data_IF_080452203607
#
_entry.id   IF_080452203607
#
_cell.length_a   1.000
_cell.length_b   1.000
_cell.length_c   1.000
_cell.angle_alpha   90.00
_cell.angle_beta   90.00
_cell.angle_gamma   90.00
#
_symmetry.space_group_name_H-M   'P 1'
#
loop_
_entity.id
_entity.type
_entity.pdbx_description
1 polymer ?
#
# COMPACT_ATOMS: atom_id res chain seq x y z
N UNK A 1 6.00 -1.98 12.74
CA UNK A 1 6.84 -2.42 11.60
C UNK A 1 5.99 -2.06 10.29
N UNK A 2 5.85 -1.52 9.51
CA UNK A 2 4.93 -1.78 8.57
C UNK A 2 5.27 -2.85 7.29
N UNK A 3 4.41 -3.79 6.99
CA UNK A 3 4.75 -4.87 6.13
C UNK A 3 3.69 -4.68 5.04
N UNK A 4 4.79 -4.00 3.61
CA UNK A 4 3.89 -4.56 2.63
C UNK A 4 5.34 -4.61 1.46
N UNK A 5 5.51 -5.30 0.73
CA UNK A 5 6.63 -5.11 0.01
C UNK A 5 6.46 -4.69 -1.40
N UNK A 6 5.04 -4.58 -1.67
CA UNK A 6 4.80 -3.82 -3.26
C UNK A 6 3.28 -3.52 -3.58
N UNK A 7 2.46 -3.00 -2.21
CA UNK A 7 1.52 -1.79 -2.79
C UNK A 7 0.17 -1.99 -3.74
N UNK A 8 0.27 -3.88 -3.51
CA UNK A 8 -1.45 -4.32 -4.03
C UNK A 8 -1.42 -4.66 -2.97
N UNK A 9 -0.90 -5.35 -1.51
CA UNK A 9 -1.56 -6.04 -0.81
C UNK A 9 -1.90 -5.61 0.29
N UNK A 10 -2.65 -6.03 1.42
CA UNK A 10 -3.67 -5.34 2.94
C UNK A 10 -1.75 -4.97 3.48
N UNK A 11 -2.49 -3.77 4.17
CA UNK A 11 -1.25 -3.74 5.18
C UNK A 11 -1.33 -4.28 6.02
N UNK A 12 -0.04 -4.60 6.64
CA UNK A 12 0.25 -5.11 7.73
C UNK A 12 0.74 -3.75 8.98
N UNK A 13 0.40 -4.47 10.50
CA UNK A 13 1.37 -3.31 11.20
C UNK A 13 1.84 -4.57 12.57
N UNK A 14 2.71 -4.62 12.52
CA UNK A 14 3.40 -5.32 14.29
C UNK A 14 3.40 -4.22 15.21
N UNK A 15 2.96 -4.52 16.50
CA UNK A 15 2.75 -3.60 17.85
C UNK A 15 4.04 -4.23 18.62
N UNK A 16 4.50 -3.78 19.77
CA UNK A 16 5.59 -4.09 20.48
C UNK A 16 5.25 -5.16 20.98
N UNK A 17 4.24 -5.89 21.00
CA UNK A 17 4.00 -7.76 21.80
C UNK A 17 3.64 -8.15 20.52
N UNK A 18 4.44 -8.01 19.44
CA UNK A 18 4.66 -9.08 18.63
C UNK A 18 2.89 -9.43 17.50
N UNK A 19 1.93 -8.44 17.98
CA UNK A 19 0.69 -8.51 17.74
C UNK A 19 0.86 -8.03 15.93
N UNK A 20 0.22 -8.63 14.93
CA UNK A 20 0.23 -8.57 13.57
C UNK A 20 -1.77 -7.86 13.60
N UNK A 21 -1.50 -6.87 13.06
CA UNK A 21 -2.95 -6.44 12.60
C UNK A 21 -3.04 -5.72 11.43
N UNK A 22 -4.04 -6.31 11.04
CA UNK A 22 -4.44 -5.77 9.40
C UNK A 22 -5.18 -4.67 8.92
N UNK A 23 -4.99 -3.80 7.94
CA UNK A 23 -5.59 -2.56 7.18
C UNK A 23 -6.57 -2.83 6.84
N UNK A 24 -7.96 -2.23 6.84
CA UNK A 24 -8.61 -2.04 5.82
C UNK A 24 -8.42 -0.55 5.12
N UNK A 25 -7.10 -0.48 4.05
CA UNK A 25 -6.58 0.85 3.89
C UNK A 25 -7.47 0.84 2.46
N UNK A 26 -7.79 2.08 2.42
CA UNK A 26 -8.18 3.06 1.28
C UNK A 26 -7.53 4.28 0.87
N UNK A 27 -7.69 3.85 -0.41
CA UNK A 27 -6.68 5.24 -1.15
C UNK A 27 -7.40 6.14 -1.61
N UNK A 28 -6.96 7.45 -1.55
CA UNK A 28 -7.54 8.64 -1.30
C UNK A 28 -7.50 9.19 -3.26
N UNK A 29 -7.82 9.48 -4.31
CA UNK A 29 -7.27 10.17 -5.62
C UNK A 29 -8.45 11.11 -5.59
N UNK A 30 -7.52 11.82 -6.71
CA UNK A 30 -8.29 13.27 -6.64
C UNK A 30 -9.08 13.59 -8.55
N UNK A 31 -10.08 13.52 -8.75
CA UNK A 31 -9.98 13.85 -9.73
C UNK A 31 -11.05 15.37 -10.35
N UNK A 32 -10.13 16.24 -11.41
CA UNK A 32 -10.57 17.33 -12.00
C UNK A 32 -10.69 17.67 -13.38
N UNK A 33 -11.53 18.21 -14.05
CA UNK A 33 -11.52 18.50 -15.12
C UNK A 33 -13.19 19.00 -15.76
N UNK A 34 -13.20 19.08 -17.00
CA UNK A 34 -14.67 20.08 -17.33
C UNK A 34 -15.64 18.47 -16.98
N UNK A 35 -17.09 18.95 -17.15
CA UNK A 35 -18.24 17.46 -16.81
C UNK A 35 -17.83 16.64 -16.09
N UNK A 36 -17.62 16.83 -14.84
CA UNK A 36 -17.15 16.03 -13.96
C UNK A 36 -18.76 14.70 -13.65
N UNK A 37 -19.58 15.42 -13.63
CA UNK A 37 -20.95 14.65 -13.66
C UNK A 37 -20.93 12.98 -14.67
N UNK A 38 -20.03 13.16 -15.77
CA UNK A 38 -19.63 12.24 -16.69
C UNK A 38 -19.20 11.04 -15.34
N UNK A 39 -17.97 11.21 -14.89
CA UNK A 39 -17.44 10.53 -13.85
C UNK A 39 -18.03 10.09 -12.99
N UNK A 40 -18.58 11.01 -12.17
CA UNK A 40 -19.56 10.28 -11.02
C UNK A 40 -20.72 9.29 -11.27
N UNK A 41 -21.06 9.84 -12.64
CA UNK A 41 -22.23 9.06 -13.39
C UNK A 41 -21.82 7.38 -13.46
N UNK A 42 -20.52 7.55 -14.00
CA UNK A 42 -20.00 5.88 -14.10
C UNK A 42 -19.47 5.24 -12.60
N UNK A 43 -18.71 5.92 -11.12
CA UNK A 43 -18.49 5.37 -10.09
C UNK A 43 -19.46 5.54 -9.70
N UNK A 44 -20.86 5.97 -9.20
CA UNK A 44 -21.80 5.83 -8.68
C UNK A 44 -22.42 4.65 -8.02
N UNK A 45 -22.64 4.15 -8.75
CA UNK A 45 -22.66 2.26 -8.72
C UNK A 45 -21.72 1.44 -8.16
N UNK A 46 -20.29 1.84 -7.98
CA UNK A 46 -19.44 1.04 -7.78
C UNK A 46 -19.85 0.70 -6.28
N UNK A 47 -19.34 -0.69 -5.91
CA UNK A 47 -19.63 -0.93 -4.35
C UNK A 47 -18.23 -0.35 -3.35
N UNK A 48 -17.20 -0.48 -4.00
CA UNK A 48 -15.85 -0.55 -3.51
C UNK A 48 -15.44 1.00 -3.66
N UNK A 49 -16.37 1.80 -4.44
CA UNK A 49 -16.19 3.29 -4.14
C UNK A 49 -16.64 4.08 -3.00
N UNK A 50 -16.34 4.96 -2.70
CA UNK A 50 -17.07 6.56 -2.10
C UNK A 50 -16.43 7.20 -2.74
N UNK A 51 -17.43 8.62 -2.92
CA UNK A 51 -16.60 9.67 -3.55
C UNK A 51 -17.61 10.79 -3.07
N UNK A 52 -17.01 12.05 -3.10
CA UNK A 52 -17.66 13.65 -2.54
C UNK A 52 -17.27 14.34 -3.62
N UNK A 53 -18.02 15.33 -3.75
CA UNK A 53 -17.65 16.64 -4.28
C UNK A 53 -16.90 17.60 -3.63
N UNK A 54 -16.03 17.79 -3.82
CA UNK A 54 -15.23 19.20 -2.85
C UNK A 54 -14.67 19.85 -3.83
N UNK A 55 -14.79 21.31 -3.40
CA UNK A 55 -13.39 22.49 -3.62
C UNK A 55 -12.55 22.32 -3.28
N UNK A 56 -11.29 22.40 -3.77
CA UNK A 56 -9.83 22.18 -3.50
C UNK A 56 -8.71 23.32 -3.81
N UNK A 57 -8.09 23.73 -3.42
CA UNK A 57 -7.18 24.87 -3.99
C UNK A 57 -5.81 24.18 -4.15
N UNK A 58 -5.49 24.08 -5.66
CA UNK A 58 -4.14 23.77 -5.93
C UNK A 58 -2.82 24.61 -6.45
N UNK A 59 -1.73 24.58 -6.53
CA UNK A 59 -0.78 25.93 -6.63
C UNK A 59 -1.51 26.82 -7.52
N UNK A 60 -2.54 26.56 -8.36
CA UNK A 60 -2.76 27.62 -9.74
C UNK A 60 -4.27 28.14 -9.52
N UNK A 61 -4.96 27.28 -8.92
CA UNK A 61 -6.44 27.71 -8.37
C UNK A 61 -6.75 27.14 -7.80
N UNK A 62 -8.20 27.80 -7.63
CA UNK A 62 -9.12 26.86 -6.41
C UNK A 62 -10.33 26.18 -7.85
N UNK A 63 -10.40 24.79 -7.75
CA UNK A 63 -10.52 23.25 -8.44
C UNK A 63 -12.05 23.13 -7.68
N UNK A 64 -13.25 22.99 -8.58
CA UNK A 64 -14.23 21.63 -8.17
C UNK A 64 -13.36 20.22 -8.81
N UNK A 65 -13.59 19.30 -7.27
CA UNK A 65 -12.45 17.67 -7.58
C UNK A 65 -14.04 16.93 -7.12
N UNK A 66 -13.93 15.88 -7.59
CA UNK A 66 -14.15 14.34 -7.02
C UNK A 66 -12.76 13.91 -6.16
N UNK A 67 -13.77 14.14 -4.83
CA UNK A 67 -12.36 12.80 -4.04
C UNK A 67 -13.08 11.17 -4.27
N UNK A 68 -11.85 10.37 -4.43
CA UNK A 68 -13.03 9.14 -4.55
C UNK A 68 -11.99 8.20 -3.32
N UNK A 69 -12.46 7.36 -2.92
CA UNK A 69 -11.78 6.76 -1.77
C UNK A 69 -12.20 5.28 -2.24
N UNK A 70 -10.89 4.26 -2.50
CA UNK A 70 -10.89 2.95 -2.91
C UNK A 70 -10.09 1.83 -2.36
N UNK A 71 -9.82 0.69 -2.72
CA UNK A 71 -8.80 -0.06 -1.92
C UNK A 71 -7.87 -0.10 -3.40
N UNK A 72 -6.42 0.32 -2.83
CA UNK A 72 -5.15 0.26 -3.95
C UNK A 72 -5.34 -0.60 -4.87
N UNK A 73 -5.90 -1.60 -4.57
CA UNK A 73 -6.02 -2.84 -6.62
C UNK A 73 -6.68 -2.51 -6.93
N UNK A 74 -7.66 -1.31 -6.65
CA UNK A 74 -8.73 -0.69 -7.63
C UNK A 74 -8.23 0.57 -8.73
N UNK A 75 -7.57 0.68 -8.01
CA UNK A 75 -7.08 2.42 -8.90
C UNK A 75 -6.67 2.03 -10.10
N UNK A 76 -5.70 1.28 -10.61
CA UNK A 76 -5.72 0.68 -11.96
C UNK A 76 -7.01 1.03 -12.82
N UNK A 77 -8.02 0.32 -12.74
CA UNK A 77 -9.41 0.07 -13.15
C UNK A 77 -10.07 1.54 -13.13
N UNK A 78 -10.41 2.03 -11.89
CA UNK A 78 -10.71 3.23 -12.05
C UNK A 78 -10.10 4.56 -13.14
N UNK A 79 -8.32 4.07 -13.14
CA UNK A 79 -7.86 5.31 -13.60
C UNK A 79 -8.21 4.66 -15.50
N UNK A 80 -8.43 3.53 -15.93
CA UNK A 80 -8.37 3.59 -17.38
C UNK A 80 -9.95 3.74 -17.21
N UNK A 81 -10.96 3.81 -16.46
CA UNK A 81 -12.60 3.82 -16.72
C UNK A 81 -12.84 5.29 -17.30
N UNK A 82 -12.39 6.42 -16.17
CA UNK A 82 -11.53 7.77 -16.50
C UNK A 82 -11.31 8.12 -17.78
N UNK A 83 -9.81 7.48 -17.95
CA UNK A 83 -9.19 7.93 -18.75
C UNK A 83 -10.24 7.78 -20.27
N UNK A 84 -11.36 6.64 -20.71
CA UNK A 84 -11.98 6.00 -21.36
C UNK A 84 -13.09 7.23 -21.64
N UNK A 85 -13.71 7.53 -20.39
CA UNK A 85 -14.82 8.75 -20.46
C UNK A 85 -14.74 9.76 -21.14
N UNK A 86 -12.91 10.15 -20.87
CA UNK A 86 -12.78 11.30 -21.25
C UNK A 86 -11.23 12.16 -21.92
N UNK A 87 -10.40 10.60 -21.85
CA UNK A 87 -9.13 11.14 -22.26
C UNK A 87 -8.24 12.04 -21.45
N UNK A 88 -7.57 12.89 -21.90
CA UNK A 88 -6.81 13.80 -21.28
C UNK A 88 -7.75 15.08 -20.87
N UNK A 89 -9.03 14.99 -20.93
CA UNK A 89 -9.30 16.13 -20.42
C UNK A 89 -10.14 16.16 -18.78
N UNK A 90 -9.77 15.00 -18.23
CA UNK A 90 -9.61 14.96 -16.66
C UNK A 90 -7.82 14.86 -16.10
N UNK A 91 -7.95 15.64 -15.08
CA UNK A 91 -6.49 15.36 -14.32
C UNK A 91 -6.80 14.56 -13.15
N UNK A 92 -6.25 13.03 -12.84
CA UNK A 92 -6.22 12.28 -12.14
C UNK A 92 -4.85 12.86 -11.12
N UNK A 93 -5.06 13.09 -10.04
CA UNK A 93 -4.39 13.10 -9.09
C UNK A 93 -3.73 12.32 -7.80
N UNK A 94 -2.96 11.77 -7.23
CA UNK A 94 -2.59 10.82 -6.58
C UNK A 94 -2.66 9.17 -6.79
N UNK A 95 -2.60 9.23 -8.15
CA UNK A 95 -3.45 7.67 -8.20
C UNK A 95 -2.10 6.76 -8.73
N UNK A 96 -1.16 7.28 -8.59
CA UNK A 96 0.46 6.98 -8.58
C UNK A 96 1.44 6.80 -7.38
N UNK A 97 0.82 7.50 -6.50
CA UNK A 97 1.77 7.30 -4.85
C UNK A 97 1.09 5.93 -4.34
N UNK A 98 2.62 5.44 -4.03
CA UNK A 98 2.87 4.60 -3.32
C UNK A 98 1.57 4.02 -2.08
N UNK A 99 1.14 3.48 -2.03
CA UNK A 99 0.35 2.48 -1.09
C UNK A 99 0.58 2.96 0.45
N UNK A 100 1.77 2.11 0.68
CA UNK A 100 2.65 2.84 2.16
C UNK A 100 2.54 3.77 2.39
N UNK A 101 3.00 4.99 1.33
CA UNK A 101 4.05 6.25 1.53
C UNK A 101 2.13 7.07 1.62
N UNK A 102 1.27 6.74 1.25
CA UNK A 102 -0.06 7.35 1.47
C UNK A 102 -0.92 6.80 2.74
N UNK A 103 -0.80 5.54 2.74
CA UNK A 103 -1.00 5.06 4.55
C UNK A 103 -0.11 5.51 5.27
N UNK A 104 0.95 6.16 5.31
CA UNK A 104 1.44 6.94 6.04
C UNK A 104 1.47 7.42 6.52
N UNK A 105 1.22 8.77 5.45
CA UNK A 105 0.49 10.01 5.59
C UNK A 105 -1.21 10.06 6.32
N UNK A 106 -1.23 9.27 5.69
CA UNK A 106 -3.00 9.35 6.29
C UNK A 106 -2.92 9.07 8.13
N UNK A 107 -2.35 8.32 8.22
CA UNK A 107 -2.16 7.67 9.58
C UNK A 107 -1.24 8.63 10.74
N UNK A 108 -0.67 9.60 9.80
CA UNK A 108 0.40 10.48 11.01
C UNK A 108 1.51 9.58 10.96
N UNK A 109 1.81 8.84 10.24
CA UNK A 109 3.36 7.78 10.87
C UNK A 109 4.18 8.50 10.36
N UNK A 110 5.35 8.24 11.27
CA UNK A 110 6.71 9.19 10.76
C UNK A 110 8.11 7.69 10.49
N UNK A 111 8.76 7.66 9.72
CA UNK A 111 9.95 6.39 9.87
C UNK A 111 10.34 6.79 10.97
N UNK A 112 10.73 8.32 11.17
CA UNK A 112 11.92 8.71 12.50
C UNK A 112 11.01 9.82 12.62
N UNK A 113 10.68 9.90 14.48
CA UNK A 113 10.14 11.33 15.24
C UNK A 113 11.62 12.35 15.19
N UNK A 114 11.71 13.49 14.56
CA UNK A 114 12.52 14.36 14.66
C UNK A 114 12.86 15.11 16.12
N UNK A 115 12.49 13.91 17.02
CA UNK A 115 12.80 14.42 18.86
C UNK A 115 13.27 13.75 19.73
N UNK A 116 14.05 12.52 19.37
CA UNK A 116 15.02 11.69 20.19
C UNK A 116 15.72 10.55 19.16
N UNK A 117 17.24 11.38 19.52
CA UNK A 117 17.99 10.04 18.75
C UNK A 117 17.83 8.56 19.54
N UNK A 118 16.42 7.78 19.45
CA UNK A 118 16.55 6.78 19.80
C UNK A 118 17.73 6.06 19.09
N UNK A 119 18.89 5.75 19.37
CA UNK A 119 19.97 5.11 19.29
C UNK A 119 19.48 3.53 18.67
N UNK A 120 18.56 4.02 17.47
CA UNK A 120 18.19 2.38 16.79
C UNK A 120 18.87 1.45 16.60
N UNK A 121 19.87 0.74 16.76
CA UNK A 121 20.77 0.10 16.19
C UNK A 121 19.44 -0.61 15.42
N UNK A 122 19.43 -0.31 14.08
CA UNK A 122 19.07 -1.75 13.02
C UNK A 122 19.05 -2.64 13.87
N UNK A 123 18.43 -3.57 14.08
CA UNK A 123 18.87 -4.99 14.41
C UNK A 123 19.68 -5.23 13.23
N UNK A 124 21.02 -5.89 13.27
CA UNK A 124 21.72 -6.73 12.67
C UNK A 124 20.66 -7.46 12.10
N UNK A 125 20.59 -7.25 10.48
CA UNK A 125 19.92 -7.89 9.79
C UNK A 125 20.70 -9.62 9.76
N UNK A 126 20.36 -10.53 10.54
CA UNK A 126 20.91 -11.72 10.15
C UNK A 126 20.32 -12.07 8.87
N UNK A 127 21.19 -11.71 7.73
CA UNK A 127 20.50 -12.28 6.27
C UNK A 127 20.74 -13.88 6.73
N UNK A 128 20.38 -14.54 6.76
CA UNK A 128 20.14 -16.00 6.67
C UNK A 128 20.35 -16.61 5.54
N UNK A 129 21.61 -16.96 4.76
CA UNK A 129 21.86 -17.31 3.97
C UNK A 129 21.12 -19.10 3.21
N UNK A 130 19.96 -18.61 2.48
CA UNK A 130 19.32 -19.74 2.10
C UNK A 130 19.83 -19.99 0.64
N UNK A 131 20.81 -21.48 0.86
CA UNK A 131 21.06 -21.89 -0.53
C UNK A 131 19.79 -23.22 -0.62
N UNK A 132 19.53 -23.40 -1.96
CA UNK A 132 18.42 -24.17 -2.72
C UNK A 132 19.66 -25.20 -3.63
N UNK A 133 19.80 -26.64 -3.03
CA UNK A 133 20.34 -27.50 -3.34
C UNK A 133 19.34 -28.78 -4.46
N UNK A 134 19.60 -28.15 -5.46
CA UNK A 134 19.04 -28.81 -7.02
C UNK A 134 17.82 -29.98 -6.66
N UNK A 135 16.98 -29.93 -5.80
CA UNK A 135 15.93 -30.22 -5.58
C UNK A 135 14.76 -29.68 -4.52
N UNK A 136 13.57 -29.32 -4.93
CA UNK A 136 12.27 -28.84 -3.51
C UNK A 136 12.51 -29.13 -1.97
N UNK A 137 13.24 -30.42 -2.40
CA UNK A 137 12.95 -31.33 -0.78
C UNK A 137 14.12 -30.82 0.55
N UNK A 138 15.08 -30.18 -0.27
CA UNK A 138 16.14 -29.86 1.25
C UNK A 138 16.64 -28.45 0.87
N UNK A 139 16.61 -27.66 2.06
CA UNK A 139 16.54 -26.56 2.43
C UNK A 139 18.00 -26.26 3.99
N UNK A 140 18.87 -25.86 3.60
CA UNK A 140 20.02 -25.31 4.49
C UNK A 140 19.75 -23.75 5.25
N UNK A 141 19.69 -23.85 6.46
CA UNK A 141 19.62 -22.43 7.51
C UNK A 141 20.90 -22.73 8.24
N UNK A 142 21.09 -21.45 8.38
CA UNK A 142 22.86 -21.72 9.15
C UNK A 142 23.64 -22.96 9.37
N UNK A 143 23.73 -23.64 8.06
CA UNK A 143 24.89 -24.67 8.12
C UNK A 143 23.43 -26.32 8.18
N UNK A 144 22.77 -26.14 8.97
CA UNK A 144 21.51 -27.07 8.98
C UNK A 144 20.82 -27.37 7.98
N UNK A 145 20.54 -28.20 7.76
CA UNK A 145 19.96 -29.24 6.14
C UNK A 145 18.39 -29.51 6.64
N UNK A 146 17.40 -28.96 6.36
CA UNK A 146 16.18 -29.37 6.63
C UNK A 146 15.43 -29.82 5.02
N UNK A 147 15.03 -31.23 5.57
CA UNK A 147 14.30 -32.10 4.27
C UNK A 147 12.81 -32.25 4.43
N UNK A 148 11.88 -31.51 5.03
CA UNK A 148 10.64 -30.69 4.79
C UNK A 148 10.48 -29.40 5.02
N UNK A 149 9.68 -28.76 4.09
CA UNK A 149 9.27 -27.39 4.18
C UNK A 149 8.56 -26.91 5.51
N UNK A 150 7.87 -28.05 6.16
CA UNK A 150 6.98 -27.61 7.38
C UNK A 150 7.93 -27.71 8.79
N UNK A 151 9.05 -28.47 8.68
CA UNK A 151 9.99 -28.10 10.08
C UNK A 151 10.56 -27.03 9.62
N UNK A 152 11.48 -26.89 8.54
CA UNK A 152 12.11 -25.57 8.20
C UNK A 152 11.31 -24.37 8.14
N UNK A 153 9.76 -24.22 8.41
CA UNK A 153 9.21 -23.35 8.93
C UNK A 153 9.14 -23.11 10.31
N UNK A 154 8.65 -24.09 10.89
CA UNK A 154 8.71 -24.03 12.16
C UNK A 154 9.75 -24.06 12.99
N UNK A 155 11.30 -24.35 12.11
CA UNK A 155 12.51 -23.85 12.73
C UNK A 155 13.02 -22.10 12.51
N UNK A 156 12.14 -21.46 11.35
CA UNK A 156 12.21 -20.45 11.19
C UNK A 156 11.52 -19.29 12.30
N UNK A 157 10.33 -19.98 12.50
CA UNK A 157 9.56 -19.05 13.62
C UNK A 157 10.04 -19.46 15.35
N UNK A 158 10.31 -20.43 15.39
CA UNK A 158 10.88 -21.08 16.99
C UNK A 158 12.09 -20.44 17.29
N UNK A 159 12.74 -19.68 16.50
CA UNK A 159 14.28 -18.94 16.89
C UNK A 159 13.74 -17.26 17.07
#
# INVERSE_FOLDING_TARGET
MIVDAWGNNPIYTVDENKKISRWDYRHKIYVAGERLERVINDIDGLPFIKWELKEMEDIFSRKKVIEIELPPEKIPLLVEGIERIGGYSYKIYNADINTVQSFMVANNLHFFGDGNDIDFSLPDLEILEINFIDSLQEIEIDGKLFTSTSASIDYFFSS
#
